data_IF_905498072082
#
_entry.id   IF_905498072082
#
_cell.length_a   1.000
_cell.length_b   1.000
_cell.length_c   1.000
_cell.angle_alpha   90.00
_cell.angle_beta   90.00
_cell.angle_gamma   90.00
#
_symmetry.space_group_name_H-M   'P 1'
#
loop_
_entity.id
_entity.type
_entity.pdbx_description
1 polymer ?
#
# COMPACT_ATOMS: atom_id res chain seq x y z
N UNK A 1 23.90 -35.12 11.13
CA UNK A 1 24.22 -34.25 11.57
C UNK A 1 23.32 -32.96 10.95
N UNK A 2 22.76 -32.07 11.33
CA UNK A 2 22.86 -31.15 10.46
C UNK A 2 21.72 -29.99 11.88
N UNK A 3 22.76 -29.16 12.05
CA UNK A 3 22.43 -28.09 13.00
C UNK A 3 21.58 -26.98 13.11
N UNK A 4 19.78 -27.74 13.76
CA UNK A 4 18.93 -26.89 14.52
C UNK A 4 19.44 -25.55 14.76
N UNK A 5 18.82 -24.42 14.39
CA UNK A 5 19.23 -23.14 15.56
C UNK A 5 17.62 -22.68 15.50
N UNK A 6 17.31 -22.73 17.30
CA UNK A 6 15.70 -22.11 17.72
C UNK A 6 15.95 -20.99 18.16
N UNK A 7 15.71 -20.60 17.57
CA UNK A 7 15.45 -19.24 18.11
C UNK A 7 14.04 -18.80 18.76
N UNK A 8 14.01 -19.27 19.90
CA UNK A 8 12.82 -18.97 20.94
C UNK A 8 12.82 -19.09 22.21
N UNK A 9 13.99 -18.25 22.59
CA UNK A 9 13.81 -18.10 24.22
C UNK A 9 13.98 -16.62 24.88
N UNK A 10 13.34 -16.04 25.81
CA UNK A 10 13.63 -14.94 26.46
C UNK A 10 15.62 -14.59 26.93
N UNK A 11 15.93 -13.93 27.11
CA UNK A 11 17.45 -14.38 26.99
C UNK A 11 17.58 -14.48 28.78
N UNK A 12 18.28 -15.59 28.92
CA UNK A 12 19.06 -16.35 29.74
C UNK A 12 20.98 -16.98 29.37
N UNK A 13 21.64 -15.75 29.79
CA UNK A 13 22.80 -15.58 29.32
C UNK A 13 23.43 -16.98 29.38
N UNK A 14 24.09 -17.28 27.61
CA UNK A 14 25.48 -18.28 27.72
C UNK A 14 25.63 -18.42 26.09
N UNK A 15 27.15 -18.00 26.18
CA UNK A 15 28.30 -17.98 25.14
C UNK A 15 28.19 -16.77 23.76
N UNK A 16 29.09 -16.02 23.55
CA UNK A 16 29.30 -15.39 22.69
C UNK A 16 29.81 -15.80 21.47
N UNK A 17 29.20 -16.58 20.92
CA UNK A 17 29.78 -16.69 18.98
C UNK A 17 28.50 -15.01 18.68
N UNK A 18 29.40 -14.70 17.45
CA UNK A 18 28.60 -13.71 16.49
C UNK A 18 27.49 -13.76 16.50
N UNK A 19 26.27 -14.19 17.11
CA UNK A 19 25.05 -14.19 17.05
C UNK A 19 24.88 -12.16 16.97
N UNK A 20 24.39 -11.81 15.26
CA UNK A 20 23.60 -11.19 14.80
C UNK A 20 22.48 -10.72 15.85
N UNK A 21 22.04 -9.93 16.73
CA UNK A 21 20.72 -10.10 17.16
C UNK A 21 19.50 -9.37 16.26
N UNK A 22 19.41 -10.26 15.71
CA UNK A 22 18.06 -10.38 14.36
C UNK A 22 16.73 -9.55 14.96
N UNK A 23 16.53 -7.93 15.23
CA UNK A 23 15.59 -7.16 15.66
C UNK A 23 14.23 -7.76 14.81
N UNK A 24 13.69 -8.13 16.48
CA UNK A 24 12.21 -8.72 16.28
C UNK A 24 11.18 -7.51 16.08
N UNK A 25 10.02 -7.03 15.35
CA UNK A 25 10.19 -5.83 15.22
C UNK A 25 8.17 -5.92 15.33
N UNK A 26 7.45 -5.55 16.19
CA UNK A 26 6.17 -5.83 16.21
C UNK A 26 5.23 -4.72 16.88
N UNK A 27 3.94 -4.49 16.69
CA UNK A 27 3.63 -3.29 17.42
C UNK A 27 3.97 -2.48 18.67
N UNK A 28 4.46 -3.06 19.25
CA UNK A 28 4.90 -2.58 20.55
C UNK A 28 6.27 -1.96 20.93
N UNK A 29 6.70 -2.24 19.82
CA UNK A 29 8.59 -1.96 19.36
C UNK A 29 8.44 -0.83 17.63
N UNK A 30 7.10 -1.29 17.07
CA UNK A 30 7.52 -0.50 16.10
C UNK A 30 7.96 0.69 15.84
N UNK A 31 7.27 2.27 16.32
CA UNK A 31 8.04 3.35 16.08
C UNK A 31 9.47 3.70 16.57
N UNK A 32 9.99 2.72 17.48
CA UNK A 32 11.44 2.81 17.91
C UNK A 32 12.38 2.43 16.81
N UNK A 33 11.47 1.17 16.47
CA UNK A 33 12.45 0.48 15.47
C UNK A 33 12.40 1.04 14.00
N UNK A 34 11.20 1.75 13.38
CA UNK A 34 11.84 2.68 12.18
C UNK A 34 12.34 3.76 12.31
N UNK A 35 12.51 4.32 13.66
CA UNK A 35 13.52 5.46 13.59
C UNK A 35 14.71 4.87 13.62
N UNK A 36 14.99 4.30 14.02
CA UNK A 36 16.47 3.62 13.76
C UNK A 36 16.96 2.91 12.34
N UNK A 37 16.30 2.31 12.01
CA UNK A 37 16.84 1.06 10.87
C UNK A 37 16.02 2.57 9.73
N UNK A 38 15.46 3.22 9.40
CA UNK A 38 15.42 4.79 8.55
C UNK A 38 17.02 5.41 8.59
N UNK A 39 17.59 5.62 10.40
CA UNK A 39 18.94 6.20 9.74
C UNK A 39 19.95 4.66 9.28
N UNK A 40 19.73 3.49 9.11
CA UNK A 40 20.29 2.71 8.77
C UNK A 40 20.50 2.18 7.40
N UNK A 41 19.10 2.67 6.75
CA UNK A 41 19.01 2.40 5.51
C UNK A 41 19.57 3.70 4.98
N UNK A 42 19.55 4.85 5.50
CA UNK A 42 20.09 6.18 4.78
C UNK A 42 22.15 5.69 5.10
N UNK A 43 22.24 5.07 5.82
CA UNK A 43 23.80 4.64 5.93
C UNK A 43 24.19 3.62 5.07
N UNK A 44 23.14 2.35 4.27
CA UNK A 44 23.81 1.81 4.12
C UNK A 44 24.33 1.67 2.11
N UNK A 45 24.59 0.72 1.91
CA UNK A 45 24.97 0.66 0.67
C UNK A 45 23.84 -0.12 -0.43
N UNK A 46 23.25 -1.16 0.19
CA UNK A 46 22.08 -1.77 -0.21
C UNK A 46 21.45 -2.21 0.84
N UNK A 47 20.13 -2.62 0.62
CA UNK A 47 18.89 -2.97 1.36
C UNK A 47 18.56 -4.52 0.94
N UNK A 48 18.59 -5.91 1.85
CA UNK A 48 17.81 -6.63 1.15
C UNK A 48 16.50 -7.22 2.07
N UNK A 49 15.63 -7.20 1.00
CA UNK A 49 14.29 -8.06 1.84
C UNK A 49 13.33 -9.21 1.30
N UNK A 50 12.91 -9.40 2.43
CA UNK A 50 12.04 -11.28 2.28
C UNK A 50 10.92 -11.19 3.02
N UNK A 51 10.25 -12.15 2.85
CA UNK A 51 8.55 -12.06 2.91
C UNK A 51 8.44 -13.62 3.08
N UNK A 52 7.63 -14.04 4.31
CA UNK A 52 6.91 -14.63 4.67
C UNK A 52 5.76 -14.76 4.62
N UNK A 53 5.13 -15.78 3.52
CA UNK A 53 3.63 -15.49 2.73
C UNK A 53 2.78 -16.71 3.24
N UNK A 54 1.80 -17.27 3.60
CA UNK A 54 0.76 -17.68 4.08
C UNK A 54 0.69 -18.86 3.11
N UNK A 55 0.99 -18.81 1.76
CA UNK A 55 0.73 -19.43 0.49
C UNK A 55 1.88 -18.85 -0.92
N UNK A 56 1.58 -19.16 -2.14
CA UNK A 56 1.67 -18.76 -3.40
C UNK A 56 0.95 -19.45 -4.37
N UNK A 57 0.33 -20.54 -4.84
CA UNK A 57 -0.64 -20.89 -5.69
C UNK A 57 -1.33 -21.85 -5.33
N UNK A 58 -2.73 -21.23 -6.21
CA UNK A 58 -4.11 -22.50 -5.53
C UNK A 58 -4.37 -23.28 -6.36
N UNK A 59 -3.98 -23.42 -7.66
CA UNK A 59 -3.42 -24.69 -8.62
C UNK A 59 -2.27 -24.38 -9.27
N UNK A 60 -2.31 -25.75 -9.50
CA UNK A 60 -0.44 -25.81 -10.42
C UNK A 60 -0.73 -25.29 -11.61
N UNK A 61 -1.71 -24.73 -12.19
CA UNK A 61 -1.65 -24.14 -13.83
C UNK A 61 -1.34 -22.54 -12.88
N UNK A 62 -1.70 -22.12 -12.13
CA UNK A 62 -1.28 -20.43 -11.47
C UNK A 62 -0.22 -20.14 -11.06
N UNK A 63 1.03 -21.58 -11.29
CA UNK A 63 1.88 -21.30 -10.68
C UNK A 63 2.85 -20.93 -12.11
N UNK A 64 3.71 -20.01 -11.24
CA UNK A 64 4.93 -19.22 -12.34
C UNK A 64 5.68 -20.46 -13.01
N UNK A 65 5.53 -20.24 -14.26
CA UNK A 65 6.62 -21.24 -15.25
C UNK A 65 7.23 -20.40 -16.09
N UNK A 66 8.71 -20.90 -16.14
CA UNK A 66 9.88 -20.12 -16.98
C UNK A 66 9.40 -19.97 -18.73
N UNK A 67 8.05 -20.78 -18.98
CA UNK A 67 7.55 -20.90 -20.57
C UNK A 67 6.41 -19.19 -20.43
N UNK A 68 6.09 -18.46 -19.38
CA UNK A 68 5.01 -17.54 -19.34
C UNK A 68 5.90 -16.75 -19.12
N UNK A 69 4.69 -15.84 -20.56
CA UNK A 69 4.92 -14.68 -20.98
C UNK A 69 5.24 -13.38 -19.74
N UNK A 70 5.69 -12.27 -19.60
CA UNK A 70 6.10 -11.51 -18.27
C UNK A 70 4.65 -11.04 -18.23
N UNK A 71 4.30 -10.73 -18.51
CA UNK A 71 2.23 -10.39 -18.83
C UNK A 71 1.43 -11.46 -17.72
N UNK A 72 1.95 -12.78 -18.21
CA UNK A 72 1.15 -14.13 -17.57
C UNK A 72 1.52 -13.90 -16.27
N UNK A 73 2.76 -14.35 -16.26
CA UNK A 73 4.04 -14.13 -14.59
C UNK A 73 3.34 -13.24 -13.41
N UNK A 74 3.01 -11.68 -14.39
CA UNK A 74 2.58 -10.76 -13.42
C UNK A 74 1.12 -10.88 -13.16
N UNK A 75 0.26 -11.81 -13.85
CA UNK A 75 -1.16 -11.94 -13.50
C UNK A 75 -0.85 -13.00 -12.15
N UNK A 76 -0.06 -13.81 -12.75
CA UNK A 76 0.02 -14.92 -11.87
C UNK A 76 0.59 -14.69 -10.22
N UNK A 77 1.26 -14.25 -10.31
CA UNK A 77 2.00 -13.20 -9.09
C UNK A 77 1.01 -12.21 -8.31
N UNK A 78 0.36 -11.81 -9.34
CA UNK A 78 -1.01 -10.60 -8.56
C UNK A 78 -1.91 -11.40 -7.91
N UNK A 79 -2.51 -12.38 -8.74
CA UNK A 79 -3.85 -13.56 -8.21
C UNK A 79 -3.03 -14.42 -6.42
N UNK A 80 -1.82 -14.62 -6.87
CA UNK A 80 -1.04 -15.13 -5.89
C UNK A 80 -1.10 -13.92 -4.67
N UNK A 81 -0.64 -12.87 -4.86
CA UNK A 81 -0.41 -11.78 -3.60
C UNK A 81 -1.78 -11.12 -3.67
N UNK A 82 -2.61 -11.29 -3.94
CA UNK A 82 -4.19 -10.62 -3.64
C UNK A 82 -5.05 -11.81 -2.76
N UNK A 83 -4.27 -13.10 -2.55
CA UNK A 83 -4.85 -14.24 -2.13
C UNK A 83 -4.32 -14.77 -0.71
N UNK A 84 -3.03 -14.19 -0.46
CA UNK A 84 -2.22 -14.71 0.36
C UNK A 84 -1.95 -13.65 0.55
N UNK A 85 -1.37 -14.17 2.31
CA UNK A 85 -0.85 -12.99 3.29
C UNK A 85 0.55 -13.18 3.41
N UNK A 86 1.47 -11.55 3.69
CA UNK A 86 2.59 -11.59 4.32
C UNK A 86 2.68 -11.32 5.83
N UNK A 87 3.22 -12.31 6.36
CA UNK A 87 3.06 -12.88 7.57
C UNK A 87 4.44 -11.91 8.62
N UNK A 88 5.62 -11.94 7.72
CA UNK A 88 6.59 -11.07 8.15
C UNK A 88 7.54 -10.75 7.05
N UNK A 89 7.85 -9.02 7.42
CA UNK A 89 8.50 -8.43 6.52
C UNK A 89 10.02 -8.32 6.94
N UNK A 90 10.64 -9.22 6.42
CA UNK A 90 12.29 -8.85 6.68
C UNK A 90 13.39 -8.08 5.97
N UNK A 91 13.58 -7.09 6.91
CA UNK A 91 14.51 -6.03 6.04
C UNK A 91 16.00 -5.76 6.67
N UNK A 92 16.95 -6.13 5.65
CA UNK A 92 18.64 -6.10 6.31
C UNK A 92 19.15 -5.09 5.31
N UNK A 93 19.36 -3.40 5.95
CA UNK A 93 20.48 -2.66 5.49
C UNK A 93 21.70 -3.30 5.56
N UNK A 94 22.49 -3.16 4.48
CA UNK A 94 23.78 -3.85 4.19
C UNK A 94 25.10 -2.62 4.32
N UNK A 95 25.94 -2.37 4.95
CA UNK A 95 27.19 -1.10 4.72
C UNK A 95 28.49 -2.14 5.08
N UNK A 96 29.14 -1.72 3.31
CA UNK A 96 30.37 -2.34 3.48
C UNK A 96 31.76 -1.76 4.26
N UNK A 97 31.96 -2.03 4.67
CA UNK A 97 33.43 -1.44 5.46
C UNK A 97 34.44 -2.08 5.22
N UNK A 98 35.16 -1.35 3.78
CA UNK A 98 36.59 -2.03 3.61
C UNK A 98 36.01 -3.25 2.77
N UNK A 99 36.91 -4.50 3.88
CA UNK A 99 36.48 -5.79 3.44
C UNK A 99 35.18 -6.33 4.37
N UNK A 100 34.71 -5.74 4.86
CA UNK A 100 33.79 -6.35 6.18
C UNK A 100 32.34 -6.05 5.30
N UNK A 101 31.43 -6.92 5.10
CA UNK A 101 30.15 -6.52 5.46
C UNK A 101 29.29 -6.62 6.88
N UNK A 102 28.63 -5.24 7.01
CA UNK A 102 27.88 -5.14 7.87
C UNK A 102 26.55 -5.32 8.00
N UNK A 103 25.70 -6.31 8.49
CA UNK A 103 24.45 -6.33 8.15
C UNK A 103 23.28 -5.85 9.63
N UNK A 104 22.24 -5.26 9.15
CA UNK A 104 21.65 -5.04 10.23
C UNK A 104 19.92 -5.88 10.00
N UNK A 105 19.69 -7.14 10.68
CA UNK A 105 18.45 -7.61 10.32
C UNK A 105 17.67 -7.08 10.93
N UNK A 106 16.32 -7.02 10.96
CA UNK A 106 15.20 -6.62 11.41
C UNK A 106 14.13 -7.64 10.42
N UNK A 107 13.05 -7.84 11.50
CA UNK A 107 11.64 -9.13 10.89
C UNK A 107 10.78 -8.26 11.66
N UNK A 108 9.59 -7.61 10.38
CA UNK A 108 8.24 -7.19 11.44
C UNK A 108 7.12 -8.14 10.60
N UNK A 109 6.76 -8.31 12.07
CA UNK A 109 5.92 -9.31 12.27
C UNK A 109 4.40 -8.41 11.88
N UNK A 110 3.83 -8.61 10.95
CA UNK A 110 2.46 -8.55 10.33
C UNK A 110 1.28 -8.89 10.57
N UNK A 111 0.02 -8.48 10.71
CA UNK A 111 -1.08 -9.19 10.76
C UNK A 111 -2.34 -8.26 10.50
N UNK A 112 -2.79 -8.73 9.49
CA UNK A 112 -4.00 -7.98 8.95
C UNK A 112 -4.82 -7.61 10.15
N UNK A 113 -5.59 -6.31 10.41
CA UNK A 113 -6.35 -6.34 11.44
C UNK A 113 -7.57 -5.00 11.39
N UNK A 114 -9.04 -5.26 11.66
CA UNK A 114 -9.60 -3.97 11.38
C UNK A 114 -9.83 -3.37 12.77
N UNK A 115 -8.45 -2.74 12.98
CA UNK A 115 -7.92 -1.90 13.77
C UNK A 115 -9.30 -0.60 13.86
N UNK A 116 -9.82 0.06 12.62
CA UNK A 116 -10.18 1.33 12.46
C UNK A 116 -12.27 1.20 12.30
N UNK A 117 -12.56 -0.09 11.82
CA UNK A 117 -14.13 -0.24 11.97
C UNK A 117 -14.44 0.40 10.78
N UNK A 118 -13.52 0.71 9.81
CA UNK A 118 -14.21 1.54 8.84
C UNK A 118 -15.32 1.10 7.62
N UNK A 119 -15.72 -0.23 7.67
CA UNK A 119 -16.54 -1.04 7.48
C UNK A 119 -16.04 -1.38 5.93
N UNK A 120 -14.07 -1.52 5.52
CA UNK A 120 -14.10 -1.83 4.75
C UNK A 120 -12.42 -2.22 4.83
N UNK A 121 -11.78 -3.04 4.09
CA UNK A 121 -12.38 -4.35 3.11
C UNK A 121 -12.58 -5.37 4.64
N UNK A 122 -12.80 -6.54 3.84
CA UNK A 122 -12.81 -7.97 4.71
C UNK A 122 -11.18 -8.43 4.49
N UNK A 123 -10.83 -8.62 5.99
CA UNK A 123 -9.72 -9.14 6.29
C UNK A 123 -9.64 -10.64 6.16
N UNK A 124 -10.15 -10.97 4.97
CA UNK A 124 -9.92 -12.25 4.85
C UNK A 124 -8.95 -12.90 3.62
N UNK A 125 -8.00 -13.61 4.58
CA UNK A 125 -6.62 -14.24 3.54
C UNK A 125 -6.83 -15.73 3.68
N UNK A 126 -6.38 -16.26 2.33
CA UNK A 126 -5.64 -17.80 2.67
C UNK A 126 -4.94 -17.73 3.16
N UNK A 127 -4.56 -19.48 3.44
CA UNK A 127 -3.50 -20.48 4.04
C UNK A 127 -3.54 -21.77 3.12
N UNK A 128 -1.91 -21.84 2.63
CA UNK A 128 -1.61 -23.30 2.65
C UNK A 128 -0.89 -24.55 3.42
N UNK A 129 -1.65 -25.27 3.57
CA UNK A 129 -1.37 -25.81 5.03
C UNK A 129 0.07 -26.54 4.61
N UNK A 130 1.03 -26.34 3.58
CA UNK A 130 2.23 -26.72 3.06
C UNK A 130 3.31 -25.51 4.08
N UNK A 131 3.00 -24.08 3.62
CA UNK A 131 3.76 -22.99 3.98
C UNK A 131 3.37 -22.46 5.12
N UNK A 132 2.21 -22.88 6.17
CA UNK A 132 2.16 -23.10 7.57
C UNK A 132 2.82 -23.82 8.42
N UNK A 133 2.69 -25.11 7.73
CA UNK A 133 3.94 -26.01 8.25
C UNK A 133 5.20 -25.77 8.16
N UNK A 134 5.57 -25.19 7.16
CA UNK A 134 7.63 -24.90 6.59
C UNK A 134 7.55 -23.65 7.77
N UNK A 135 6.86 -22.62 7.99
CA UNK A 135 6.88 -21.32 9.04
C UNK A 135 6.88 -22.07 10.74
N UNK A 136 5.90 -23.19 10.61
CA UNK A 136 6.06 -23.91 12.20
C UNK A 136 7.38 -24.24 12.76
N UNK A 137 7.66 -25.26 11.48
CA UNK A 137 9.05 -26.21 11.54
C UNK A 137 10.65 -25.16 11.77
N UNK A 138 9.95 -24.09 10.81
CA UNK A 138 11.15 -22.88 11.13
C UNK A 138 11.42 -22.37 12.27
N UNK A 139 10.09 -22.19 13.30
CA UNK A 139 10.14 -22.11 14.40
C UNK A 139 9.36 -20.58 14.24
N UNK A 140 8.38 -20.09 13.44
CA UNK A 140 7.74 -19.07 13.12
C UNK A 140 7.01 -19.02 14.71
N UNK A 141 6.63 -17.98 15.25
CA UNK A 141 5.48 -17.55 15.95
C UNK A 141 4.57 -16.75 16.04
N UNK A 142 3.40 -18.24 15.41
CA UNK A 142 2.04 -17.65 15.17
C UNK A 142 1.27 -16.84 16.23
N UNK A 143 1.37 -17.09 17.33
CA UNK A 143 1.13 -16.22 18.56
C UNK A 143 1.16 -14.74 18.73
N UNK A 144 2.64 -14.77 18.70
CA UNK A 144 3.36 -12.96 18.75
C UNK A 144 2.95 -12.75 17.45
N UNK A 145 2.79 -13.18 16.06
CA UNK A 145 2.46 -12.86 15.13
C UNK A 145 0.72 -12.35 14.90
N UNK A 146 -0.12 -12.75 15.61
CA UNK A 146 -1.56 -12.65 15.51
C UNK A 146 -2.08 -12.05 16.86
N UNK A 147 -0.99 -11.71 17.77
CA UNK A 147 -1.36 -10.88 18.98
C UNK A 147 -0.91 -9.78 18.96
N UNK A 148 0.58 -9.80 18.44
CA UNK A 148 1.27 -8.34 18.30
C UNK A 148 1.46 -8.29 17.43
N UNK A 149 1.35 -9.03 16.36
CA UNK A 149 1.57 -8.37 14.73
C UNK A 149 1.07 -6.52 14.48
N UNK A 150 2.06 -6.23 13.83
CA UNK A 150 1.82 -4.42 13.10
C UNK A 150 0.56 -4.85 11.88
N UNK A 151 0.13 -3.67 11.89
CA UNK A 151 -1.18 -3.66 11.57
C UNK A 151 -1.24 -2.48 10.02
N UNK A 152 -1.52 -2.83 9.06
CA UNK A 152 -1.01 -1.72 8.13
C UNK A 152 -2.40 -1.59 6.79
N UNK A 153 -2.00 -0.30 6.08
CA UNK A 153 -2.83 0.16 5.72
C UNK A 153 -2.46 0.25 3.98
N UNK A 154 -3.34 0.00 3.01
CA UNK A 154 -2.88 0.10 1.74
C UNK A 154 -3.32 1.69 1.56
N UNK A 155 -2.58 2.32 0.62
CA UNK A 155 -2.83 3.66 0.16
C UNK A 155 -4.28 4.11 -0.09
N UNK A 156 -4.80 3.20 -0.67
CA UNK A 156 -6.47 3.29 -1.13
C UNK A 156 -7.48 3.01 0.33
N UNK A 157 -6.81 2.51 1.46
CA UNK A 157 -7.44 1.98 2.55
C UNK A 157 -6.84 4.22 3.26
N UNK A 158 -5.84 3.89 3.27
CA UNK A 158 -5.50 5.73 4.20
C UNK A 158 -6.29 6.84 3.23
N UNK A 159 -6.50 6.94 1.90
CA UNK A 159 -7.27 7.89 1.71
C UNK A 159 -8.40 8.17 2.24
N UNK A 160 -9.25 7.36 2.82
CA UNK A 160 -10.97 7.22 3.47
C UNK A 160 -10.96 8.15 4.32
N UNK A 161 -11.56 9.07 4.25
CA UNK A 161 -11.87 10.59 4.95
C UNK A 161 -11.98 10.21 6.62
N UNK A 162 -12.83 8.95 7.22
CA UNK A 162 -12.82 8.65 8.55
C UNK A 162 -11.79 8.56 8.93
N UNK A 163 -10.11 7.81 8.26
CA UNK A 163 -8.92 7.35 9.20
C UNK A 163 -8.55 8.84 8.72
N UNK A 164 -8.40 9.63 8.52
CA UNK A 164 -7.93 10.92 8.17
C UNK A 164 -8.40 11.36 9.15
N UNK A 165 -9.44 11.98 9.74
CA UNK A 165 -10.29 12.44 10.82
C UNK A 165 -9.83 11.88 12.19
N UNK A 166 -9.73 10.55 12.18
CA UNK A 166 -9.18 10.36 13.71
C UNK A 166 -7.68 10.23 14.08
N UNK A 167 -6.62 10.31 12.46
CA UNK A 167 -5.32 10.43 12.77
C UNK A 167 -4.92 11.97 12.92
N UNK A 168 -5.74 12.86 12.46
CA UNK A 168 -5.41 14.21 12.68
C UNK A 168 -4.56 14.93 14.10
N UNK A 169 -4.87 13.85 14.82
CA UNK A 169 -5.03 14.29 16.77
C UNK A 169 -3.71 13.14 17.27
N UNK A 170 -2.82 12.59 16.32
CA UNK A 170 -1.63 11.59 16.93
C UNK A 170 -0.47 11.83 16.34
N UNK A 171 -0.35 12.83 15.24
CA UNK A 171 1.35 12.48 14.80
C UNK A 171 1.98 14.03 14.96
N UNK A 172 2.44 14.65 15.94
CA UNK A 172 3.83 15.43 16.18
C UNK A 172 4.57 14.75 15.49
N UNK A 173 4.69 15.26 14.00
CA UNK A 173 5.85 15.41 13.13
C UNK A 173 5.45 16.55 11.60
N UNK A 174 5.55 17.65 12.14
CA UNK A 174 6.10 19.11 11.24
C UNK A 174 5.24 18.41 9.80
N UNK A 175 3.51 19.15 9.63
CA UNK A 175 2.92 19.24 8.79
C UNK A 175 3.34 21.02 8.66
N UNK A 176 4.04 21.59 7.92
CA UNK A 176 4.12 22.74 7.11
C UNK A 176 2.81 23.05 7.23
N UNK A 177 2.01 23.65 7.94
CA UNK A 177 1.15 24.46 7.79
C UNK A 177 1.10 25.21 6.76
N UNK A 178 1.06 25.24 5.22
CA UNK A 178 1.07 25.99 4.12
C UNK A 178 -0.04 26.57 4.02
N UNK A 179 0.37 28.20 5.36
CA UNK A 179 -0.66 29.11 5.48
C UNK A 179 -1.37 29.29 4.21
N UNK A 180 -3.12 29.60 3.98
CA UNK A 180 -4.09 29.79 3.50
C UNK A 180 -3.34 30.48 2.26
N UNK A 181 -2.76 31.06 1.62
CA UNK A 181 -2.42 32.29 0.56
C UNK A 181 -3.20 31.16 -0.55
N UNK A 182 -4.43 31.52 -0.94
CA UNK A 182 -4.94 31.22 -2.08
C UNK A 182 -3.57 31.68 -3.47
N UNK A 183 -3.07 31.10 -3.73
CA UNK A 183 -2.27 31.69 -4.57
C UNK A 183 -3.25 32.25 -6.05
N UNK A 184 -2.57 33.60 -6.75
CA UNK A 184 -3.73 33.80 -7.93
C UNK A 184 -3.50 32.55 -9.32
N UNK A 185 -3.08 31.65 -9.37
CA UNK A 185 -2.68 30.33 -9.53
C UNK A 185 -4.05 29.15 -9.44
N UNK A 186 -4.27 29.27 -8.15
CA UNK A 186 -5.34 28.41 -7.05
C UNK A 186 -7.05 28.78 -7.44
N UNK A 187 -6.93 30.22 -7.31
CA UNK A 187 -7.90 31.19 -7.59
C UNK A 187 -8.67 30.94 -9.23
N UNK A 188 -7.43 31.10 -10.27
CA UNK A 188 -7.23 30.95 -11.93
C UNK A 188 -7.81 29.42 -12.07
N UNK A 189 -7.44 28.07 -11.08
CA UNK A 189 -7.81 26.91 -11.45
C UNK A 189 -9.38 26.47 -10.66
N UNK A 190 -9.66 27.16 -9.62
CA UNK A 190 -10.93 27.02 -9.53
C UNK A 190 -12.07 27.90 -9.70
N UNK A 191 -11.78 28.57 -10.54
CA UNK A 191 -12.63 29.29 -11.43
C UNK A 191 -12.28 28.44 -12.85
N UNK A 192 -11.57 27.80 -13.24
CA UNK A 192 -11.57 27.16 -14.41
C UNK A 192 -12.72 25.78 -14.27
N UNK A 193 -12.52 25.47 -12.86
CA UNK A 193 -13.35 24.09 -12.71
C UNK A 193 -14.56 24.14 -12.61
N UNK A 194 -15.10 25.61 -11.69
CA UNK A 194 -16.52 26.06 -11.81
C UNK A 194 -17.17 26.10 -13.19
N UNK A 195 -16.31 27.27 -13.56
CA UNK A 195 -16.83 26.84 -15.34
C UNK A 195 -17.24 25.94 -15.64
N UNK A 196 -15.99 24.80 -15.96
CA UNK A 196 -16.10 23.65 -16.35
C UNK A 196 -17.36 22.74 -16.02
N UNK A 197 -17.59 22.85 -14.77
CA UNK A 197 -18.60 21.72 -13.90
C UNK A 197 -19.78 22.44 -14.61
N UNK A 198 -20.20 23.67 -14.49
CA UNK A 198 -21.50 24.48 -14.65
C UNK A 198 -21.73 24.68 -16.06
N UNK A 199 -20.74 24.60 -17.24
CA UNK A 199 -21.16 23.94 -19.13
C UNK A 199 -21.24 22.59 -18.67
N UNK A 200 -20.79 21.45 -18.20
CA UNK A 200 -21.32 20.26 -18.06
C UNK A 200 -22.45 19.71 -17.44
N UNK A 201 -22.88 20.57 -16.49
CA UNK A 201 -24.43 20.14 -15.94
C UNK A 201 -25.23 21.01 -16.94
N UNK A 202 -25.37 22.10 -17.77
CA UNK A 202 -25.65 22.76 -18.70
C UNK A 202 -25.88 21.81 -19.61
N UNK A 203 -24.84 21.30 -20.47
CA UNK A 203 -25.12 20.22 -21.39
C UNK A 203 -25.45 19.09 -21.27
N UNK A 204 -25.87 18.81 -20.17
CA UNK A 204 -26.48 16.86 -19.64
C UNK A 204 -27.94 17.41 -19.47
N UNK A 205 -28.18 19.13 -18.86
CA UNK A 205 -29.82 19.14 -19.48
C UNK A 205 -30.02 19.41 -20.57
N UNK A 206 -29.49 20.09 -21.12
CA UNK A 206 -29.71 20.79 -23.25
C UNK A 206 -30.11 18.84 -23.40
N UNK A 207 -29.05 17.82 -23.41
CA UNK A 207 -29.01 16.51 -23.95
C UNK A 207 -30.28 15.89 -23.68
N UNK A 208 -31.62 16.24 -23.03
CA UNK A 208 -32.70 15.84 -22.95
C UNK A 208 -33.74 16.34 -23.73
N UNK A 209 -33.95 17.32 -24.62
CA UNK A 209 -34.84 18.26 -24.80
C UNK A 209 -34.61 17.69 -26.97
N UNK A 210 -33.76 16.82 -27.44
CA UNK A 210 -33.57 17.48 -28.59
C UNK A 210 -33.31 16.07 -29.31
N UNK A 211 -34.54 15.17 -29.95
CA UNK A 211 -34.25 14.02 -31.15
C UNK A 211 -34.61 14.51 -32.37
N UNK A 212 -33.18 14.52 -33.19
CA UNK A 212 -33.24 14.64 -34.54
C UNK A 212 -31.96 14.12 -35.15
N UNK A 213 -32.23 12.97 -36.06
CA UNK A 213 -31.45 12.11 -36.50
C UNK A 213 -30.17 12.52 -37.06
N UNK A 214 -29.76 14.34 -37.30
CA UNK A 214 -28.65 14.51 -38.01
C UNK A 214 -27.63 15.03 -36.58
N UNK A 215 -28.13 14.50 -35.47
CA UNK A 215 -27.71 14.93 -34.29
C UNK A 215 -25.96 13.60 -33.79
N UNK A 216 -26.15 12.66 -34.40
CA UNK A 216 -25.44 11.36 -33.76
C UNK A 216 -23.87 11.86 -33.94
N UNK A 217 -23.43 12.72 -35.01
CA UNK A 217 -21.75 12.99 -35.39
C UNK A 217 -21.35 14.15 -35.11
N UNK A 218 -22.13 15.27 -34.48
CA UNK A 218 -22.37 16.24 -33.92
C UNK A 218 -22.31 16.01 -32.18
N UNK A 219 -23.30 15.18 -31.97
CA UNK A 219 -23.04 14.57 -30.29
C UNK A 219 -22.10 14.01 -30.21
N UNK A 220 -21.82 12.96 -31.39
CA UNK A 220 -20.21 12.08 -30.87
C UNK A 220 -19.39 12.92 -31.24
N UNK A 221 -18.77 13.92 -32.07
CA UNK A 221 -17.76 15.32 -31.74
C UNK A 221 -17.99 16.21 -30.30
N UNK A 222 -18.90 16.13 -29.90
CA UNK A 222 -19.14 17.15 -28.84
C UNK A 222 -18.72 16.14 -27.26
N UNK A 223 -19.40 15.11 -27.77
CA UNK A 223 -18.58 13.85 -26.54
C UNK A 223 -16.87 13.92 -26.50
N UNK A 224 -16.59 14.17 -28.01
CA UNK A 224 -15.12 13.96 -28.10
C UNK A 224 -14.58 15.00 -27.51
N UNK A 225 -14.98 16.25 -27.84
CA UNK A 225 -14.37 17.02 -27.77
C UNK A 225 -14.73 17.85 -25.79
N UNK A 226 -15.90 17.50 -25.52
CA UNK A 226 -16.47 17.45 -24.07
C UNK A 226 -15.50 16.56 -23.14
N UNK A 227 -15.12 15.40 -23.52
CA UNK A 227 -14.47 14.73 -22.67
C UNK A 227 -15.43 14.22 -21.62
N UNK A 228 -17.01 13.29 -22.40
CA UNK A 228 -17.98 12.77 -21.84
C UNK A 228 -17.57 11.36 -21.13
N UNK A 229 -16.68 11.24 -20.12
CA UNK A 229 -16.51 10.33 -19.29
C UNK A 229 -17.62 9.86 -18.70
N UNK A 230 -18.28 8.84 -19.16
CA UNK A 230 -19.01 7.85 -18.84
C UNK A 230 -18.60 6.89 -17.80
N UNK A 231 -19.27 6.69 -16.57
CA UNK A 231 -18.98 5.56 -15.46
C UNK A 231 -20.37 4.97 -15.35
N UNK A 232 -20.38 3.75 -16.08
CA UNK A 232 -21.45 2.76 -16.70
C UNK A 232 -22.74 4.01 -17.21
N UNK A 233 -24.14 3.92 -16.82
CA UNK A 233 -25.21 4.73 -17.40
C UNK A 233 -25.08 6.74 -16.86
N UNK A 234 -24.46 6.48 -15.97
CA UNK A 234 -24.53 7.65 -15.33
C UNK A 234 -23.44 9.03 -15.90
N UNK A 235 -23.57 10.28 -16.23
CA UNK A 235 -23.01 11.14 -16.64
C UNK A 235 -21.70 11.46 -15.55
N UNK A 236 -20.93 11.59 -15.79
CA UNK A 236 -19.35 12.10 -15.14
C UNK A 236 -18.66 13.04 -15.79
N UNK A 237 -17.64 13.71 -14.91
CA UNK A 237 -16.78 14.70 -15.36
C UNK A 237 -15.35 14.16 -15.03
N UNK A 238 -14.58 14.07 -15.41
CA UNK A 238 -13.25 13.54 -15.14
C UNK A 238 -12.47 15.08 -14.91
N UNK A 239 -11.91 15.24 -13.60
CA UNK A 239 -11.18 17.17 -13.60
C UNK A 239 -9.69 16.19 -13.42
N UNK A 240 -8.61 16.91 -14.38
CA UNK A 240 -6.90 16.61 -14.38
C UNK A 240 -6.79 17.35 -13.58
N UNK A 241 -5.70 16.76 -12.41
CA UNK A 241 -5.16 17.57 -10.80
C UNK A 241 -3.92 17.18 -11.44
N UNK A 242 -3.02 18.50 -11.31
CA UNK A 242 -1.37 17.82 -11.15
C UNK A 242 -0.75 18.05 -9.73
N UNK A 243 -1.63 18.57 -8.72
CA UNK A 243 -0.93 18.86 -7.25
C UNK A 243 -1.76 18.17 -6.23
N UNK A 244 -1.78 17.92 -4.94
CA UNK A 244 -2.07 17.12 -3.83
C UNK A 244 -2.88 18.71 -3.23
N UNK A 245 -2.49 19.65 -3.76
CA UNK A 245 -3.04 20.91 -2.82
C UNK A 245 -4.58 21.48 -4.11
N UNK A 246 -4.01 20.92 -5.30
CA UNK A 246 -5.43 21.35 -6.32
C UNK A 246 -6.41 20.01 -5.65
N UNK A 247 -5.83 19.22 -5.59
CA UNK A 247 -7.12 18.05 -4.95
C UNK A 247 -8.05 18.37 -4.46
N UNK A 248 -7.62 18.89 -3.18
CA UNK A 248 -8.41 19.66 -1.88
C UNK A 248 -9.07 21.01 -2.52
N UNK A 249 -8.60 21.35 -3.38
CA UNK A 249 -9.13 22.71 -4.00
C UNK A 249 -10.13 22.24 -5.22
N UNK A 250 -10.30 21.38 -5.42
CA UNK A 250 -11.35 20.82 -6.12
C UNK A 250 -12.92 20.66 -5.42
N UNK A 251 -12.62 19.92 -3.62
CA UNK A 251 -13.41 19.55 -2.98
C UNK A 251 -14.30 20.97 -2.16
N UNK A 252 -13.66 22.02 -1.97
CA UNK A 252 -14.41 23.33 -1.70
C UNK A 252 -14.87 24.16 -2.57
#
# INVERSE_FOLDING_TARGET
>A
MLFKRLLCTPAAAYNRRHVWPVKQVTKNNFSEAVAEICDLIHSSDFVAVSLERTGNHAANWQKILSIDTPGTAYLKAKHAAERYQTLQFSVCPFSVDGSKLLAHPYNFHLFPRDELKVGMPCYSFSCQSSYLTSMAREGFDFNACIYNGISYLSRAQESVPKIQSGYLCLSTTSMVQCSSSNSPADSLFKQRIKSRVANWIKACKDSNKTEAVADALISYLRKIVSGSEFFGSRPSVRINVCTELQVQLVLQ
#
